data_IF_133295493519
#
_entry.id   IF_133295493519
#
_cell.length_a   1.000
_cell.length_b   1.000
_cell.length_c   1.000
_cell.angle_alpha   90.00
_cell.angle_beta   90.00
_cell.angle_gamma   90.00
#
_symmetry.space_group_name_H-M   'P 1'
#
loop_
_entity.id
_entity.type
_entity.pdbx_description
1 polymer ?
#
# COMPACT_ATOMS: atom_id res chain seq x y z
N UNK A 1 -22.48 -14.37 -9.42
CA UNK A 1 -21.78 -14.93 -9.69
C UNK A 1 -20.51 -14.51 -9.54
N UNK A 2 -20.04 -15.70 -8.76
CA UNK A 2 -19.09 -15.57 -8.20
C UNK A 2 -17.46 -15.00 -8.37
N UNK A 3 -17.45 -14.97 -9.91
CA UNK A 3 -17.11 -14.58 -10.77
C UNK A 3 -16.28 -12.60 -10.70
N UNK A 4 -17.34 -12.17 -10.00
CA UNK A 4 -17.38 -10.73 -10.10
C UNK A 4 -15.27 -10.53 -9.32
N UNK A 5 -14.91 -9.92 -9.65
CA UNK A 5 -13.43 -9.39 -8.84
C UNK A 5 -14.08 -8.87 -7.83
N UNK A 6 -13.27 -8.26 -6.42
CA UNK A 6 -13.26 -7.32 -5.48
C UNK A 6 -13.56 -6.08 -5.92
N UNK A 7 -14.16 -5.16 -5.33
CA UNK A 7 -14.18 -3.99 -5.78
C UNK A 7 -12.63 -3.37 -5.19
N UNK A 8 -12.46 -2.49 -6.17
CA UNK A 8 -11.25 -1.55 -5.87
C UNK A 8 -11.46 -0.89 -4.52
N UNK A 9 -10.21 -0.77 -3.96
CA UNK A 9 -10.35 0.34 -2.92
C UNK A 9 -10.20 1.88 -3.10
N UNK A 10 -10.82 2.71 -1.95
CA UNK A 10 -10.72 4.18 -2.05
C UNK A 10 -9.51 4.40 -1.35
N UNK A 11 -8.92 5.86 -1.52
CA UNK A 11 -7.87 6.03 -0.96
C UNK A 11 -8.32 6.06 0.89
N UNK A 12 -9.44 6.12 1.22
CA UNK A 12 -10.37 5.96 2.41
C UNK A 12 -9.71 4.93 3.12
N UNK A 13 -10.23 3.72 2.34
CA UNK A 13 -10.41 2.33 2.68
C UNK A 13 -8.61 2.33 2.73
N UNK A 14 -8.09 2.17 1.97
CA UNK A 14 -6.39 2.30 2.07
C UNK A 14 -5.59 2.72 3.00
N UNK A 15 -6.39 3.85 3.46
CA UNK A 15 -5.46 4.69 4.61
C UNK A 15 -5.87 3.56 5.69
N UNK A 16 -7.10 3.18 5.93
CA UNK A 16 -7.43 2.78 7.52
C UNK A 16 -7.22 1.33 7.78
N UNK A 17 -6.55 0.80 5.99
CA UNK A 17 -6.01 -0.76 5.92
C UNK A 17 -4.59 -0.54 6.42
N UNK A 18 -3.90 0.55 6.39
CA UNK A 18 -2.73 0.89 6.75
C UNK A 18 -2.27 1.78 7.62
N UNK A 19 -3.50 1.73 8.07
CA UNK A 19 -3.44 2.93 9.36
C UNK A 19 -2.85 4.07 9.24
N UNK A 20 -3.11 4.68 8.18
CA UNK A 20 -1.78 6.07 8.11
C UNK A 20 -3.10 7.12 7.26
N UNK A 21 -2.73 7.80 7.34
CA UNK A 21 -3.59 9.49 6.90
C UNK A 21 -3.76 9.56 5.68
N UNK A 22 -4.90 9.84 5.31
CA UNK A 22 -5.50 9.64 3.77
C UNK A 22 -4.77 10.73 3.07
N UNK A 23 -4.16 11.83 3.38
CA UNK A 23 -3.30 12.70 2.68
C UNK A 23 -2.04 11.95 2.84
N UNK A 24 -1.48 10.83 3.05
CA UNK A 24 -0.41 10.21 3.49
C UNK A 24 -0.53 9.43 1.96
N UNK A 25 -1.81 9.04 1.60
CA UNK A 25 -2.24 7.96 0.48
C UNK A 25 -1.99 8.63 -0.57
N UNK A 26 -2.41 10.18 -0.33
CA UNK A 26 -2.70 10.61 -2.15
C UNK A 26 -1.45 11.00 -2.12
N UNK A 27 -0.61 11.49 -1.17
CA UNK A 27 0.82 11.63 -1.76
C UNK A 27 1.88 10.37 -2.22
N UNK A 28 1.93 9.32 -1.77
CA UNK A 28 2.27 8.31 -2.47
C UNK A 28 2.05 7.79 -3.65
N UNK A 29 0.52 8.11 -3.61
CA UNK A 29 0.30 7.89 -5.11
C UNK A 29 0.19 8.64 -5.92
N UNK A 30 0.06 10.04 -5.81
CA UNK A 30 1.33 10.87 -6.21
C UNK A 30 2.27 10.74 -6.61
N UNK A 31 3.29 10.17 -5.94
CA UNK A 31 4.78 10.27 -6.60
C UNK A 31 5.00 9.20 -6.65
N UNK A 32 4.12 8.05 -7.40
CA UNK A 32 4.25 6.80 -7.68
C UNK A 32 4.86 5.52 -6.91
N UNK A 33 4.98 5.83 -5.48
CA UNK A 33 5.49 5.18 -4.79
C UNK A 33 4.41 4.24 -4.03
N UNK A 34 3.01 4.16 -4.16
CA UNK A 34 1.99 2.77 -3.80
C UNK A 34 1.40 2.79 -5.01
N UNK A 35 1.02 1.46 -5.16
CA UNK A 35 0.51 1.27 -6.63
C UNK A 35 -1.04 1.55 -6.50
N UNK A 36 -1.42 2.47 -7.38
CA UNK A 36 -2.65 2.85 -7.52
C UNK A 36 -3.29 3.59 -9.05
N UNK A 37 -4.11 3.63 -9.68
CA UNK A 37 -4.91 3.97 -10.95
C UNK A 37 -6.22 5.00 -10.25
N UNK A 38 -6.23 5.32 -11.59
CA UNK A 38 -6.90 6.58 -11.15
C UNK A 38 -8.23 6.88 -11.99
N UNK A 39 -9.34 6.48 -11.88
CA UNK A 39 -10.58 5.76 -12.37
C UNK A 39 -11.35 7.52 -12.22
N UNK A 40 -11.78 8.09 -13.82
CA UNK A 40 -12.28 9.45 -13.61
C UNK A 40 -11.77 10.26 -12.87
N UNK A 41 -10.83 10.53 -12.88
CA UNK A 41 -10.30 11.03 -11.51
C UNK A 41 -10.09 10.88 -9.90
N UNK A 42 -10.41 10.21 -9.84
CA UNK A 42 -10.65 9.46 -8.34
C UNK A 42 -9.31 8.24 -8.29
N UNK A 43 -8.36 8.16 -7.88
CA UNK A 43 -7.78 7.10 -7.08
C UNK A 43 -8.49 5.99 -6.36
N UNK A 44 -7.75 4.94 -7.08
CA UNK A 44 -8.18 3.56 -6.75
C UNK A 44 -6.95 2.64 -6.61
N UNK A 45 -7.77 1.57 -5.97
CA UNK A 45 -6.76 0.25 -5.59
C UNK A 45 -6.80 -0.75 -5.16
N UNK A 46 -5.92 -1.73 -5.75
CA UNK A 46 -6.43 -3.30 -5.57
C UNK A 46 -5.87 -3.74 -4.62
N UNK A 47 -6.90 -4.52 -4.09
CA UNK A 47 -6.20 -5.31 -2.84
C UNK A 47 -5.01 -6.12 -2.69
N UNK A 48 -4.91 -6.69 -3.80
CA UNK A 48 -3.50 -7.14 -4.23
C UNK A 48 -2.35 -6.83 -4.50
N UNK A 49 -2.88 -5.81 -5.33
CA UNK A 49 -1.45 -4.74 -5.54
C UNK A 49 -1.21 -4.31 -4.42
N UNK A 50 -1.68 -4.13 -3.47
CA UNK A 50 -0.95 -2.95 -1.99
C UNK A 50 -0.80 -4.18 -0.82
N UNK A 51 -0.80 -5.16 -0.90
CA UNK A 51 -0.59 -6.84 -0.14
C UNK A 51 0.72 -6.83 -0.92
N UNK A 52 0.99 -6.45 -1.68
CA UNK A 52 2.38 -6.95 -2.65
C UNK A 52 3.17 -5.81 -2.17
N UNK A 53 2.59 -4.64 -2.48
CA UNK A 53 3.35 -3.62 -1.88
C UNK A 53 3.83 -3.80 -0.34
N UNK A 54 2.68 -4.01 0.15
CA UNK A 54 3.64 -4.37 1.66
C UNK A 54 4.62 -5.15 1.83
N UNK A 55 4.08 -6.69 1.50
CA UNK A 55 5.58 -7.29 1.09
C UNK A 55 6.57 -6.93 0.77
N UNK A 56 6.79 -6.12 0.09
CA UNK A 56 7.95 -5.53 -0.51
C UNK A 56 8.53 -4.63 0.68
N UNK A 57 7.99 -3.85 1.80
CA UNK A 57 8.12 -2.70 2.19
C UNK A 57 8.34 -3.80 3.74
N UNK A 58 7.92 -4.73 3.72
CA UNK A 58 7.61 -6.02 5.04
C UNK A 58 9.30 -6.52 4.57
N UNK A 59 9.91 -6.63 3.35
CA UNK A 59 10.67 -7.22 3.50
C UNK A 59 12.27 -6.34 3.38
N UNK A 60 12.17 -5.27 2.68
CA UNK A 60 12.72 -4.41 3.07
C UNK A 60 13.07 -3.62 4.07
N UNK A 61 11.91 -3.60 5.55
CA UNK A 61 12.65 -3.38 6.74
C UNK A 61 12.61 -4.15 7.32
N UNK A 62 12.44 -5.92 6.79
CA UNK A 62 13.32 -6.71 7.96
C UNK A 62 14.87 -6.93 7.10
N UNK A 63 15.23 -6.34 5.83
CA UNK A 63 16.50 -7.00 5.45
C UNK A 63 17.06 -5.73 6.73
N UNK A 64 16.60 -4.41 5.78
CA UNK A 64 17.61 -3.40 7.14
C UNK A 64 17.84 -3.77 8.94
N UNK A 65 16.40 -4.07 9.28
CA UNK A 65 16.20 -4.69 10.32
C UNK A 65 17.15 -5.47 10.75
N UNK A 66 17.15 -6.43 10.43
CA UNK A 66 18.13 -7.92 10.30
C UNK A 66 19.63 -7.25 10.33
N UNK A 67 20.02 -6.04 9.45
CA UNK A 67 21.43 -5.23 9.80
C UNK A 67 21.32 -4.54 10.93
N UNK A 68 20.33 -3.93 11.01
CA UNK A 68 20.20 -3.52 12.69
C UNK A 68 20.40 -4.03 13.41
N UNK A 69 19.91 -5.21 13.48
CA UNK A 69 19.37 -5.75 14.87
C UNK A 69 21.05 -6.55 15.57
N UNK A 70 21.60 -6.78 13.83
CA UNK A 70 22.95 -7.44 14.26
C UNK A 70 23.94 -6.52 15.17
N UNK A 71 23.44 -4.80 14.81
CA UNK A 71 24.03 -3.92 15.07
C UNK A 71 23.67 -4.14 16.76
N UNK A 72 22.65 -3.92 17.14
CA UNK A 72 22.20 -3.23 18.24
C UNK A 72 21.42 -4.43 19.02
N UNK A 73 21.53 -5.75 18.65
CA UNK A 73 21.50 -7.02 19.60
C UNK A 73 22.97 -6.87 20.25
#
# INVERSE_FOLDING_TARGET
MAEQPPPAMTVRDVAGFLAVDEKTIYRLAQQGKLPGFKVAGTWRFQLQDIQGWIDERKEAVKARKTKAAGLRV
#
